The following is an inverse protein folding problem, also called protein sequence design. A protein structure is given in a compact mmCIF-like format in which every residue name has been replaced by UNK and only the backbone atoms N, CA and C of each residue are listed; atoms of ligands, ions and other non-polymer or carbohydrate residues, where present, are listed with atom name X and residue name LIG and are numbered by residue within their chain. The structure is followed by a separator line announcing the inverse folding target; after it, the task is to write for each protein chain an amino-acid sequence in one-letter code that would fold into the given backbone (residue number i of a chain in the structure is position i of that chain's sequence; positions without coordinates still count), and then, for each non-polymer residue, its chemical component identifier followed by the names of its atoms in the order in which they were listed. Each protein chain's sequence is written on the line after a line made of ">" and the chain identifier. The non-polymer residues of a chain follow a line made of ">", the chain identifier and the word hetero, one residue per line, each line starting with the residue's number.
data_IF_051213376895
#
_entry.id   IF_051213376895
#
_cell.length_a   1.000
_cell.length_b   1.000
_cell.length_c   1.000
_cell.angle_alpha   90.00
_cell.angle_beta   90.00
_cell.angle_gamma   90.00
#
_symmetry.space_group_name_H-M   'P 1'
#
loop_
_entity.id
_entity.type
_entity.pdbx_description
1 polymer ?
#
# COMPACT_ATOMS: atom_id res chain seq x y z
N UNK A 1 -39.22 2.70 -2.46
CA UNK A 1 -37.72 2.59 -2.68
C UNK A 1 -36.95 1.66 -1.19
N UNK A 2 -37.08 1.48 -0.14
CA UNK A 2 -36.54 0.87 0.55
C UNK A 2 -36.19 -0.55 0.26
N UNK A 3 -37.60 -1.84 -0.18
CA UNK A 3 -38.05 -2.84 -0.29
C UNK A 3 -36.83 -2.82 -1.58
N UNK A 4 -36.45 -1.86 -2.87
CA UNK A 4 -36.26 -2.44 -3.72
C UNK A 4 -34.73 -2.35 -3.63
N UNK A 5 -33.80 -1.97 -2.45
CA UNK A 5 -33.14 -1.20 -2.16
C UNK A 5 -32.68 -2.59 -1.21
N UNK A 6 -33.40 -3.19 -0.11
CA UNK A 6 -33.01 -4.74 0.04
C UNK A 6 -32.98 -5.75 -1.08
N UNK A 7 -33.99 -5.75 -2.06
CA UNK A 7 -34.18 -7.07 -3.22
C UNK A 7 -32.79 -6.96 -3.97
N UNK A 8 -32.12 -5.32 -4.26
CA UNK A 8 -30.64 -5.45 -4.80
C UNK A 8 -29.79 -5.93 -3.74
N UNK A 9 -29.97 -5.83 -2.33
CA UNK A 9 -29.02 -6.22 -1.53
C UNK A 9 -28.83 -8.16 -1.11
N UNK A 10 -30.18 -8.39 -1.29
CA UNK A 10 -30.28 -9.53 -1.44
C UNK A 10 -29.73 -10.58 -2.45
N UNK A 11 -30.44 -9.80 -3.71
CA UNK A 11 -29.84 -10.19 -4.98
C UNK A 11 -27.67 -10.11 -5.47
N UNK A 12 -27.40 -9.09 -4.62
CA UNK A 12 -25.81 -9.49 -4.53
C UNK A 12 -25.39 -10.24 -3.32
N UNK A 13 -26.34 -10.71 -1.92
CA UNK A 13 -25.42 -11.72 -1.66
C UNK A 13 -25.85 -12.93 -2.16
N UNK A 14 -26.46 -13.11 -3.36
CA UNK A 14 -26.43 -14.52 -3.86
C UNK A 14 -25.39 -15.12 -4.57
N UNK A 15 -24.97 -13.61 -5.55
CA UNK A 15 -23.47 -13.41 -6.37
C UNK A 15 -22.68 -13.75 -5.52
N UNK A 16 -22.77 -13.52 -4.30
CA UNK A 16 -21.15 -13.77 -3.65
C UNK A 16 -20.44 -15.47 -3.11
N UNK A 17 -21.47 -15.92 -3.33
CA UNK A 17 -21.11 -17.65 -3.20
C UNK A 17 -21.02 -18.30 -3.97
N UNK A 18 -20.26 -17.73 -5.09
CA UNK A 18 -19.52 -18.60 -6.46
C UNK A 18 -18.13 -18.26 -5.92
N UNK A 19 -17.25 -19.91 -5.40
CA UNK A 19 -16.03 -19.71 -5.34
C UNK A 19 -15.31 -18.70 -5.15
N UNK A 20 -15.43 -18.22 -3.90
CA UNK A 20 -15.09 -17.22 -3.29
C UNK A 20 -13.76 -17.88 -2.33
N UNK A 21 -12.25 -17.25 -2.74
CA UNK A 21 -11.32 -17.67 -2.10
C UNK A 21 -11.08 -16.42 -1.25
N UNK A 22 -10.60 -16.64 0.62
CA UNK A 22 -10.10 -15.87 1.57
C UNK A 22 -8.93 -16.45 2.20
N UNK A 23 -7.77 -15.51 2.21
CA UNK A 23 -6.45 -16.03 3.05
C UNK A 23 -5.87 -14.90 3.67
N UNK A 24 -4.68 -15.30 4.40
CA UNK A 24 -4.00 -14.34 5.03
C UNK A 24 -3.01 -13.88 4.23
N UNK A 25 -1.97 -13.07 4.17
CA UNK A 25 -0.73 -12.50 3.43
C UNK A 25 -0.30 -12.20 4.07
N UNK A 26 1.10 -12.05 4.35
CA UNK A 26 2.53 -11.33 4.62
C UNK A 26 3.76 -11.48 3.66
N UNK A 27 4.40 -10.37 3.99
CA UNK A 27 5.35 -10.53 3.21
C UNK A 27 6.38 -9.20 3.61
N UNK A 28 6.99 -8.23 2.26
CA UNK A 28 7.76 -6.97 2.35
C UNK A 28 7.50 -6.16 1.78
N UNK A 29 7.62 -5.08 1.75
CA UNK A 29 7.32 -3.89 1.34
C UNK A 29 8.94 -3.53 0.80
N UNK A 30 8.90 -2.67 -0.67
CA UNK A 30 10.04 -2.27 -1.30
C UNK A 30 9.60 -0.47 -1.75
N UNK A 31 9.66 0.16 -1.31
CA UNK A 31 9.71 1.61 -1.31
C UNK A 31 10.77 2.25 -2.49
N UNK A 32 10.44 2.78 -3.46
CA UNK A 32 10.78 2.83 -4.51
C UNK A 32 11.45 4.54 -4.50
N UNK A 33 10.84 5.23 -3.66
CA UNK A 33 10.45 6.99 -4.22
C UNK A 33 10.94 7.48 -2.43
N UNK A 34 12.41 8.29 -2.67
CA UNK A 34 12.71 9.03 -1.61
C UNK A 34 11.85 10.24 -1.25
N UNK A 35 11.68 10.52 0.21
CA UNK A 35 11.09 11.80 0.12
C UNK A 35 11.94 12.73 -0.21
N UNK A 36 11.23 14.06 -1.15
CA UNK A 36 12.17 15.19 -1.94
C UNK A 36 11.60 15.96 -1.05
N UNK A 37 13.25 17.14 -0.71
CA UNK A 37 12.85 18.40 -0.65
C UNK A 37 12.51 19.09 -1.43
N UNK A 38 11.34 19.93 -1.22
CA UNK A 38 10.77 21.16 -2.82
C UNK A 38 11.52 22.30 -3.22
N UNK A 39 12.38 22.28 -1.87
CA UNK A 39 13.53 23.51 -2.28
C UNK A 39 14.72 23.10 -1.30
N UNK A 40 15.81 23.18 -1.90
CA UNK A 40 17.39 22.90 -1.18
C UNK A 40 17.24 24.18 -0.27
N UNK A 41 16.63 23.81 0.84
CA UNK A 41 16.90 24.79 2.44
C UNK A 41 18.11 24.42 2.37
N UNK A 42 19.11 25.86 2.31
CA UNK A 42 20.71 26.02 2.97
C UNK A 42 20.08 26.85 3.52
N UNK A 43 19.53 26.61 4.74
CA UNK A 43 19.42 26.86 6.23
C UNK A 43 20.46 27.07 7.25
N UNK A 44 20.79 27.58 7.90
CA UNK A 44 21.35 27.80 8.99
C UNK A 44 21.45 26.59 10.03
N UNK A 45 20.25 25.39 9.79
CA UNK A 45 20.00 24.63 10.22
C UNK A 45 20.64 22.93 9.42
N UNK A 46 21.12 23.28 8.47
CA UNK A 46 22.04 22.39 8.12
C UNK A 46 21.23 21.58 6.39
N UNK A 47 22.49 20.64 5.35
CA UNK A 47 21.94 20.17 4.16
C UNK A 47 21.21 18.44 5.18
N UNK A 48 19.92 18.44 4.37
CA UNK A 48 19.29 17.41 3.95
C UNK A 48 19.48 16.69 3.09
N UNK A 49 20.00 15.84 3.24
CA UNK A 49 20.30 14.53 2.10
C UNK A 49 19.11 13.70 2.25
N UNK A 50 18.58 13.70 0.94
CA UNK A 50 17.21 12.90 0.96
C UNK A 50 17.38 11.54 1.75
N UNK A 51 16.16 11.26 1.90
CA UNK A 51 15.11 9.78 2.55
C UNK A 51 16.16 8.53 1.37
N UNK A 52 16.95 7.64 2.35
CA UNK A 52 17.16 6.42 1.99
C UNK A 52 15.46 5.26 2.41
N UNK A 53 15.12 4.90 1.73
CA UNK A 53 14.21 3.69 1.53
C UNK A 53 14.77 2.52 2.22
N UNK A 54 14.03 2.25 3.50
CA UNK A 54 14.57 0.99 3.99
C UNK A 54 13.37 0.03 3.52
N UNK A 55 13.70 -1.06 3.79
CA UNK A 55 12.11 -2.38 3.34
C UNK A 55 11.43 -2.11 4.88
N UNK A 56 10.07 -2.49 4.00
CA UNK A 56 9.30 -3.13 5.18
C UNK A 56 8.80 -3.80 5.27
N UNK A 57 7.42 -4.17 6.23
CA UNK A 57 6.69 -5.63 5.91
C UNK A 57 5.11 -5.23 6.05
N UNK A 58 4.33 -6.01 5.83
CA UNK A 58 2.78 -6.05 5.66
C UNK A 58 2.08 -7.53 6.67
N UNK A 59 1.34 -7.55 7.10
CA UNK A 59 0.43 -8.22 7.19
C UNK A 59 -0.95 -8.02 6.91
N UNK A 60 -1.64 -9.27 6.27
CA UNK A 60 -3.37 -8.78 5.67
C UNK A 60 -3.90 -9.85 5.89
N UNK A 61 -5.24 -9.07 5.47
CA UNK A 61 -6.23 -10.65 5.08
C UNK A 61 -6.57 -9.71 3.18
N UNK A 62 -6.80 -11.19 2.53
CA UNK A 62 -7.26 -11.00 1.52
C UNK A 62 -8.57 -11.98 0.55
N UNK A 63 -9.29 -11.24 -0.19
CA UNK A 63 -9.99 -12.09 -0.82
C UNK A 63 -10.44 -11.65 -2.20
N UNK A 64 -11.12 -13.28 -2.91
CA UNK A 64 -10.83 -13.18 -4.46
C UNK A 64 -12.09 -13.39 -4.76
N UNK A 65 -13.34 -13.23 -5.33
CA UNK A 65 -14.45 -13.38 -5.72
C UNK A 65 -14.58 -13.96 -7.15
N UNK A 66 -15.13 -15.27 -7.83
CA UNK A 66 -14.62 -15.08 -9.24
C UNK A 66 -15.76 -14.85 -9.63
N UNK A 67 -15.77 -14.33 -10.57
CA UNK A 67 -17.15 -13.93 -11.66
C UNK A 67 -17.04 -14.50 -12.99
N UNK A 68 -16.70 -15.60 -13.01
CA UNK A 68 -16.29 -17.20 -13.87
C UNK A 68 -15.14 -17.62 -13.61
N UNK A 69 -14.65 -18.44 -15.03
CA UNK A 69 -13.30 -19.09 -14.74
C UNK A 69 -12.34 -18.36 -15.07
N UNK A 70 -12.06 -17.27 -15.94
CA UNK A 70 -11.08 -15.68 -15.43
C UNK A 70 -11.08 -15.21 -14.33
N UNK A 71 -12.24 -13.83 -14.84
CA UNK A 71 -12.35 -12.61 -13.86
C UNK A 71 -12.59 -13.03 -12.49
N UNK A 72 -12.02 -12.04 -11.47
CA UNK A 72 -12.54 -12.04 -10.26
C UNK A 72 -12.45 -10.84 -9.71
N UNK A 73 -12.62 -10.23 -8.77
CA UNK A 73 -13.21 -8.77 -8.20
C UNK A 73 -12.17 -9.42 -6.89
N UNK A 74 -11.04 -8.59 -6.55
CA UNK A 74 -10.32 -8.91 -5.06
C UNK A 74 -10.59 -7.80 -4.37
N UNK A 75 -9.93 -7.83 -2.95
CA UNK A 75 -10.43 -6.77 -1.89
C UNK A 75 -8.98 -7.37 -0.87
N UNK A 76 -8.46 -6.44 -0.27
CA UNK A 76 -7.59 -6.73 0.93
C UNK A 76 -7.49 -5.51 1.94
N UNK A 77 -7.19 -5.61 2.93
CA UNK A 77 -7.04 -4.96 4.09
C UNK A 77 -5.64 -5.57 4.88
N UNK A 78 -5.06 -4.63 4.68
CA UNK A 78 -3.13 -5.04 4.94
C UNK A 78 -2.84 -3.69 6.25
N UNK A 79 -2.33 -4.12 7.06
CA UNK A 79 -1.14 -3.69 8.02
C UNK A 79 -0.05 -3.67 7.50
N UNK A 80 0.66 -2.40 7.60
CA UNK A 80 2.10 -2.18 6.97
C UNK A 80 2.54 -1.22 8.25
N UNK A 81 4.22 -1.84 7.84
CA UNK A 81 5.10 -0.86 8.31
C UNK A 81 6.41 -0.48 6.92
N UNK A 82 6.63 0.77 7.07
CA UNK A 82 7.66 0.69 5.87
C UNK A 82 8.83 1.45 7.33
N UNK A 83 9.71 1.42 6.41
CA UNK A 83 11.16 2.34 7.52
C UNK A 83 11.69 3.48 6.80
N UNK A 84 12.27 4.59 7.14
CA UNK A 84 12.62 5.37 5.75
C UNK A 84 13.97 6.11 7.16
N UNK A 85 14.92 6.29 6.57
CA UNK A 85 16.24 7.08 7.02
C UNK A 85 16.77 8.31 6.15
N UNK A 86 16.89 8.75 7.49
CA UNK A 86 16.60 10.55 6.82
C UNK A 86 18.33 10.87 7.38
N UNK A 87 19.31 11.50 6.61
CA UNK A 87 20.39 11.43 6.48
C UNK A 87 20.69 13.49 6.86
N UNK A 88 20.89 13.97 8.17
CA UNK A 88 21.18 15.21 8.17
C UNK A 88 22.72 15.69 8.65
N UNK A 89 22.90 16.83 8.07
CA UNK A 89 24.23 17.06 8.08
C UNK A 89 24.43 18.48 8.46
N UNK A 90 24.71 18.94 10.09
CA UNK A 90 25.18 20.06 10.35
C UNK A 90 26.50 20.08 10.44
N UNK A 91 27.15 21.42 10.49
CA UNK A 91 28.78 21.36 10.78
C UNK A 91 29.36 20.67 9.91
N UNK A 92 29.49 19.71 9.13
CA UNK A 92 30.19 18.51 8.58
C UNK A 92 30.18 17.29 9.89
N UNK A 93 29.08 17.45 10.78
CA UNK A 93 28.75 16.08 11.17
C UNK A 93 27.08 15.02 10.96
N UNK A 94 27.02 14.07 10.20
CA UNK A 94 26.08 13.49 9.29
C UNK A 94 25.52 12.69 10.89
N UNK A 95 23.56 13.03 11.17
CA UNK A 95 22.98 12.77 11.65
C UNK A 95 21.91 11.88 10.93
N UNK A 96 22.03 10.27 11.38
CA UNK A 96 21.21 9.70 10.40
C UNK A 96 19.59 9.23 11.94
N UNK A 97 18.65 9.86 11.16
CA UNK A 97 17.67 9.22 12.01
C UNK A 97 16.44 8.66 11.39
N UNK A 98 16.18 7.68 12.03
CA UNK A 98 14.77 6.57 11.56
C UNK A 98 13.82 6.54 11.67
N UNK A 99 12.65 6.64 10.99
CA UNK A 99 11.03 7.31 11.06
C UNK A 99 10.94 5.42 10.54
N UNK A 100 9.79 5.73 11.52
CA UNK A 100 9.08 4.22 11.06
C UNK A 100 7.62 4.82 10.67
N UNK A 101 6.94 4.43 9.30
CA UNK A 101 5.94 4.80 8.95
C UNK A 101 4.68 3.61 9.09
N UNK A 102 3.66 3.80 10.16
CA UNK A 102 2.82 2.86 10.00
C UNK A 102 1.41 3.03 9.35
N UNK A 103 0.94 2.06 8.62
CA UNK A 103 -0.40 2.52 7.74
C UNK A 103 -1.16 1.20 7.90
N UNK A 104 -2.38 1.53 7.48
CA UNK A 104 -3.31 0.56 7.34
C UNK A 104 -3.83 0.81 5.96
N UNK A 105 -4.12 0.34 4.77
CA UNK A 105 -4.13 -0.27 3.88
C UNK A 105 -5.70 -1.11 2.97
N UNK A 106 -6.42 -0.30 2.41
CA UNK A 106 -7.68 -1.25 1.60
C UNK A 106 -7.29 -1.25 0.53
N UNK A 107 -7.47 -2.74 -0.64
CA UNK A 107 -7.57 -2.27 -1.73
C UNK A 107 -8.72 -3.21 -2.28
N UNK A 108 -9.02 -2.41 -3.31
CA UNK A 108 -9.99 -2.99 -4.27
C UNK A 108 -9.82 -2.96 -5.93
N UNK A 109 -10.26 -4.42 -6.40
CA UNK A 109 -9.33 -4.30 -7.93
C UNK A 109 -10.39 -5.49 -8.79
N UNK A 110 -10.02 -5.79 -9.92
CA UNK A 110 -10.30 -6.64 -10.76
C UNK A 110 -9.55 -7.16 -11.26
N UNK A 111 -9.04 -9.06 -11.01
CA UNK A 111 -8.49 -9.62 -11.61
C UNK A 111 -8.75 -10.55 -13.30
N UNK A 112 -7.75 -11.26 -13.60
CA UNK A 112 -7.89 -12.11 -14.57
C UNK A 112 -6.49 -13.20 -14.69
N UNK A 113 -7.41 -14.74 -14.63
CA UNK A 113 -6.53 -15.98 -14.42
C UNK A 113 -6.04 -15.99 -15.59
N UNK A 114 -4.80 -15.85 -15.79
CA UNK A 114 -4.34 -16.18 -17.02
C UNK A 114 -4.00 -17.12 -17.30
N UNK A 115 -4.02 -18.12 -16.40
CA UNK A 115 -3.56 -19.40 -16.74
C UNK A 115 -4.10 -20.17 -14.84
N UNK A 116 -4.14 -21.61 -15.02
CA UNK A 116 -4.44 -22.12 -13.96
C UNK A 116 -4.04 -22.13 -12.54
N UNK A 117 -2.60 -21.25 -12.75
CA UNK A 117 -1.82 -20.89 -11.79
C UNK A 117 -1.28 -19.42 -11.60
N UNK A 118 -1.35 -18.62 -12.87
CA UNK A 118 -1.33 -16.79 -12.75
C UNK A 118 -2.12 -16.65 -12.67
N UNK A 119 -1.84 -15.45 -12.13
CA UNK A 119 -3.23 -14.41 -12.21
C UNK A 119 -2.82 -12.96 -12.38
N UNK A 120 -3.15 -11.95 -13.04
CA UNK A 120 -2.72 -10.44 -13.16
C UNK A 120 -3.63 -9.58 -12.42
N UNK A 121 -3.73 -8.55 -12.04
CA UNK A 121 -4.33 -7.76 -11.13
C UNK A 121 -4.60 -6.10 -11.58
N UNK A 122 -5.37 -5.35 -10.79
CA UNK A 122 -5.65 -3.90 -10.98
C UNK A 122 -6.63 -3.42 -10.13
N UNK A 123 -5.62 -2.46 -9.95
CA UNK A 123 -7.10 -2.03 -9.04
C UNK A 123 -6.92 -0.03 -8.16
N UNK A 124 -7.61 -0.05 -7.37
CA UNK A 124 -7.14 1.29 -5.89
C UNK A 124 -6.85 0.95 -5.09
N UNK A 125 -6.13 1.64 -4.07
CA UNK A 125 -5.93 1.61 -2.99
C UNK A 125 -6.20 2.83 -2.12
N UNK A 126 -6.08 2.98 -0.67
CA UNK A 126 -6.55 3.80 0.28
C UNK A 126 -5.80 3.23 1.38
N UNK A 127 -4.85 4.32 1.59
CA UNK A 127 -3.83 4.05 2.64
C UNK A 127 -4.04 5.41 3.75
N UNK A 128 -4.03 4.94 5.08
CA UNK A 128 -4.54 5.65 5.94
C UNK A 128 -3.25 5.62 7.19
N UNK A 129 -2.42 6.87 7.89
CA UNK A 129 -1.36 6.56 8.59
C UNK A 129 -1.68 6.05 9.92
N UNK A 130 -1.27 5.45 10.31
CA UNK A 130 -1.51 4.70 12.31
C UNK A 130 -0.45 5.14 12.91
N UNK A 131 -1.25 5.92 14.22
CA UNK A 131 0.37 5.76 15.66
C UNK A 131 0.73 7.36 15.22
N UNK A 132 1.60 7.54 16.76
CA UNK A 132 2.10 8.88 16.99
C UNK A 132 3.57 9.39 16.19
N UNK A 133 3.66 8.53 14.93
CA UNK A 133 5.25 8.44 14.59
C UNK A 133 5.25 10.09 13.97
N UNK A 134 6.52 10.83 13.91
CA UNK A 134 7.20 11.63 13.52
C UNK A 134 6.07 12.01 11.75
N UNK A 135 6.09 11.12 11.44
CA UNK A 135 5.77 10.81 10.24
C UNK A 135 4.36 10.97 9.84
N UNK A 136 3.42 10.48 10.59
CA UNK A 136 2.52 10.33 10.62
C UNK A 136 1.83 12.17 10.86
N UNK A 137 2.11 12.84 11.99
CA UNK A 137 1.75 14.01 12.29
C UNK A 137 2.35 15.25 11.03
N UNK A 138 3.22 14.51 10.47
CA UNK A 138 3.90 15.21 9.23
C UNK A 138 2.94 15.29 7.83
N UNK A 139 2.58 14.39 7.33
CA UNK A 139 1.99 13.83 6.36
C UNK A 139 0.80 13.94 6.34
N UNK A 140 0.13 14.60 5.14
CA UNK A 140 -1.48 14.25 5.35
C UNK A 140 -2.46 12.78 5.00
N UNK A 141 -3.00 12.27 5.43
CA UNK A 141 -3.72 10.95 5.01
C UNK A 141 -5.65 11.44 5.49
N UNK A 142 -6.09 10.59 4.88
CA UNK A 142 -5.46 9.20 4.07
C UNK A 142 -5.45 10.06 2.57
N UNK A 143 -4.42 8.90 1.80
CA UNK A 143 -4.25 8.89 0.19
C UNK A 143 -4.89 7.80 -0.67
N UNK A 144 -5.14 8.25 -1.74
CA UNK A 144 -5.47 7.23 -2.71
C UNK A 144 -4.36 6.49 -3.50
N UNK A 145 -4.59 5.84 -4.51
CA UNK A 145 -3.73 5.61 -5.59
C UNK A 145 -3.78 4.09 -6.30
N UNK A 146 -3.08 3.81 -6.83
CA UNK A 146 -3.70 2.66 -8.17
C UNK A 146 -2.62 1.56 -7.67
N UNK A 147 -2.89 0.02 -8.23
CA UNK A 147 -2.65 -1.20 -7.81
C UNK A 147 -2.20 -1.74 -8.89
N UNK A 148 -0.82 -2.25 -9.16
CA UNK A 148 -0.75 -3.05 -10.69
C UNK A 148 -0.40 -4.62 -10.14
N UNK A 149 -0.54 -5.55 -10.16
CA UNK A 149 0.18 -6.61 -9.33
C UNK A 149 -0.17 -8.14 -10.14
N UNK A 150 0.80 -9.13 -10.14
CA UNK A 150 0.98 -10.70 -10.75
C UNK A 150 1.19 -11.28 -9.71
N UNK A 151 0.38 -12.50 -9.56
CA UNK A 151 0.57 -13.48 -8.93
C UNK A 151 0.41 -14.78 -9.44
N UNK A 152 0.71 -16.08 -8.70
CA UNK A 152 1.02 -16.91 -8.93
C UNK A 152 0.24 -17.98 -7.71
N UNK A 153 -0.56 -18.96 -7.99
CA UNK A 153 -1.22 -19.70 -6.80
C UNK A 153 -0.58 -21.12 -7.21
N UNK A 154 -0.19 -21.65 -6.19
CA UNK A 154 0.41 -23.06 -5.72
C UNK A 154 -0.36 -23.83 -4.78
N UNK A 155 -1.44 -24.63 -5.18
CA UNK A 155 -2.37 -25.41 -3.85
C UNK A 155 -3.09 -24.16 -3.03
N UNK A 156 -2.58 -24.01 -1.84
CA UNK A 156 -3.03 -23.07 -0.77
C UNK A 156 -2.51 -22.00 -0.55
N UNK A 157 -1.23 -22.05 -1.66
CA UNK A 157 -0.20 -20.92 -0.90
C UNK A 157 -0.61 -20.00 -2.35
N UNK A 158 -0.10 -18.99 -2.20
CA UNK A 158 -0.03 -17.79 -3.27
C UNK A 158 1.18 -16.59 -3.02
N UNK A 159 2.12 -16.63 -3.87
CA UNK A 159 3.00 -15.21 -4.33
C UNK A 159 2.38 -14.17 -5.29
N UNK A 160 2.84 -13.11 -4.21
CA UNK A 160 2.18 -11.85 -5.33
C UNK A 160 3.30 -10.79 -5.42
N UNK A 161 2.91 -10.13 -5.97
CA UNK A 161 4.30 -9.07 -6.82
C UNK A 161 3.00 -7.97 -7.02
N UNK A 162 3.36 -7.00 -6.40
CA UNK A 162 2.24 -5.76 -6.52
C UNK A 162 2.79 -4.62 -6.29
N UNK A 163 2.82 -3.75 -7.46
CA UNK A 163 3.23 -2.27 -7.38
C UNK A 163 2.19 -1.18 -6.77
N UNK A 164 2.36 -0.39 -6.08
CA UNK A 164 1.48 0.71 -5.78
C UNK A 164 2.14 1.59 -6.02
N UNK A 165 1.22 2.88 -6.35
CA UNK A 165 1.86 4.26 -6.36
C UNK A 165 0.46 4.75 -6.32
N UNK A 166 0.98 6.30 -5.58
CA UNK A 166 0.03 7.54 -5.15
C UNK A 166 -0.14 8.07 -6.52
N UNK A 167 -1.86 8.46 -6.33
CA UNK A 167 -2.62 9.55 -7.40
C UNK A 167 -1.97 11.02 -6.74
N UNK A 168 -1.86 11.14 -5.85
CA UNK A 168 -1.93 13.22 -5.19
C UNK A 168 -0.16 12.55 -4.49
N UNK A 169 0.67 13.58 -4.99
CA UNK A 169 1.72 13.74 -3.61
C UNK A 169 1.59 13.60 -2.55
N UNK A 170 1.98 13.25 -1.29
CA UNK A 170 2.45 13.38 0.25
C UNK A 170 2.30 14.55 0.40
N UNK A 171 1.52 15.44 0.78
CA UNK A 171 2.29 16.96 1.40
C UNK A 171 2.60 17.02 2.83
N UNK A 172 3.32 17.76 3.44
CA UNK A 172 3.36 17.71 4.84
C UNK A 172 4.48 18.75 4.64
N UNK A 173 4.48 19.36 6.36
CA UNK A 173 4.81 20.30 6.86
C UNK A 173 6.29 19.99 8.25
N UNK A 174 7.15 19.86 8.11
CA UNK A 174 8.30 19.54 8.56
C UNK A 174 8.88 21.02 9.30
N UNK A 175 8.52 21.25 10.54
CA UNK A 175 9.07 22.28 11.04
C UNK A 175 9.18 23.90 10.24
N UNK A 176 7.91 23.68 9.67
CA UNK A 176 7.79 25.08 8.62
C UNK A 176 8.75 24.73 7.29
N UNK A 177 8.83 23.58 7.18
CA UNK A 177 9.54 23.28 5.68
C UNK A 177 8.48 22.38 4.68
N UNK A 178 7.66 22.75 3.94
CA UNK A 178 7.22 22.22 3.16
C UNK A 178 8.23 20.57 2.62
N UNK A 179 7.47 19.63 2.29
CA UNK A 179 7.40 18.60 1.94
C UNK A 179 6.66 17.66 0.78
N UNK A 180 6.84 17.40 -0.12
CA UNK A 180 6.45 16.13 -0.92
C UNK A 180 7.02 15.04 -1.21
N UNK A 181 5.99 13.98 -1.51
CA UNK A 181 6.19 12.61 -1.59
C UNK A 181 5.41 11.84 -1.97
N UNK A 182 5.98 11.53 -3.57
CA UNK A 182 5.10 10.39 -4.64
C UNK A 182 5.38 9.27 -4.08
N UNK A 183 4.65 8.41 -2.99
CA UNK A 183 4.89 7.56 -2.77
C UNK A 183 4.64 6.15 -4.09
N UNK A 184 5.49 5.69 -4.18
CA UNK A 184 6.06 4.10 -5.35
C UNK A 184 6.35 2.84 -3.97
N UNK A 185 5.77 1.83 -4.57
CA UNK A 185 6.66 0.91 -3.98
C UNK A 185 5.70 -0.65 -4.24
N UNK A 186 6.80 -1.46 -4.20
CA UNK A 186 6.99 -3.10 -4.50
C UNK A 186 6.61 -3.65 -3.12
N UNK A 187 5.40 -4.79 -3.29
CA UNK A 187 5.00 -5.01 -2.02
C UNK A 187 4.95 -6.95 -2.78
N UNK A 188 6.03 -7.52 -2.00
CA UNK A 188 6.17 -8.95 -2.17
C UNK A 188 5.63 -9.65 -1.11
N UNK A 189 4.54 -10.49 -1.60
CA UNK A 189 3.57 -10.89 -0.28
C UNK A 189 3.54 -12.85 -0.66
N UNK A 190 3.38 -13.39 0.43
CA UNK A 190 3.15 -14.97 0.43
C UNK A 190 1.68 -15.09 1.34
N UNK A 191 1.11 -15.69 0.76
CA UNK A 191 -0.77 -15.84 1.24
C UNK A 191 -0.84 -17.22 1.15
N UNK A 192 -1.76 -17.50 2.02
CA UNK A 192 -2.26 -18.94 2.83
C UNK A 192 -3.55 -19.00 2.31
N UNK A 193 -4.39 -19.88 1.55
CA UNK A 193 -5.81 -19.63 1.76
C UNK A 193 -6.77 -20.39 2.82
N UNK A 194 -7.57 -19.71 3.18
CA UNK A 194 -8.37 -20.49 3.92
C UNK A 194 -9.50 -21.42 3.46
#
# INVERSE_FOLDING_TARGET
>A
MRKIFLLSLLAFSSVVFGQSRWGLRTGLNYTLNAVQLDQAVSSAQGIFEGTVPDNGYHLGVYGRQFLGDQLYASGSAIYGKDIQIINQTVGGMTTTSRFDHQFVQLDAGLGVRLLKFARAEGGIHFINAIGNSAYSQTFESPTAGYNLGLGVDVWKLSLDLVYYASLQDHQGDWNGIPLSYERSQFMLSVGAKL
#
